data_IF_715086542610
#
_entry.id   IF_715086542610
#
_cell.length_a   1.000
_cell.length_b   1.000
_cell.length_c   1.000
_cell.angle_alpha   90.00
_cell.angle_beta   90.00
_cell.angle_gamma   90.00
#
_symmetry.space_group_name_H-M   'P 1'
#
loop_
_entity.id
_entity.type
_entity.pdbx_description
1 polymer ?
#
# COMPACT_ATOMS: atom_id res chain seq x y z
N UNK A 1 -5.22 -30.33 11.05
CA UNK A 1 -4.97 -28.54 11.70
C UNK A 1 -5.37 -28.98 13.57
N UNK A 2 -4.57 -29.79 13.89
CA UNK A 2 -4.82 -30.27 15.99
C UNK A 2 -4.07 -28.94 16.61
N UNK A 3 -3.07 -28.22 16.30
CA UNK A 3 -2.59 -27.26 17.03
C UNK A 3 -3.15 -25.65 17.46
N UNK A 4 -4.32 -25.65 16.75
CA UNK A 4 -4.38 -23.93 17.02
C UNK A 4 -5.52 -24.03 18.04
N UNK A 5 -6.57 -25.12 18.75
CA UNK A 5 -7.50 -25.23 19.66
C UNK A 5 -7.17 -25.54 21.13
N UNK A 6 -5.74 -26.46 20.88
CA UNK A 6 -4.75 -26.40 22.98
C UNK A 6 -4.27 -25.57 22.88
N UNK A 7 -3.18 -24.72 22.39
CA UNK A 7 -2.90 -23.51 22.76
C UNK A 7 -3.51 -22.10 22.67
N UNK A 8 -4.04 -21.83 23.20
CA UNK A 8 -4.69 -20.30 22.90
C UNK A 8 -3.60 -19.60 22.16
N UNK A 9 -3.78 -18.63 21.13
CA UNK A 9 -2.83 -17.29 20.70
C UNK A 9 -1.65 -17.46 21.99
N UNK A 10 -0.60 -17.53 21.82
CA UNK A 10 0.31 -17.77 22.03
C UNK A 10 0.69 -16.08 22.31
N UNK A 11 1.00 -15.50 23.51
CA UNK A 11 1.02 -13.96 23.36
C UNK A 11 2.83 -13.73 23.67
N UNK A 12 3.12 -13.01 23.08
CA UNK A 12 4.58 -12.32 23.18
C UNK A 12 4.96 -11.85 24.96
N UNK A 13 4.25 -12.31 25.95
CA UNK A 13 4.67 -11.80 26.82
C UNK A 13 4.09 -13.57 27.97
N UNK A 14 4.21 -14.23 27.43
CA UNK A 14 3.69 -15.67 27.77
C UNK A 14 5.50 -16.49 27.87
N UNK A 15 6.29 -17.09 28.84
CA UNK A 15 7.38 -17.90 29.03
C UNK A 15 8.28 -17.15 29.90
N UNK A 16 8.95 -17.60 29.64
CA UNK A 16 10.83 -16.50 30.54
C UNK A 16 11.02 -15.29 29.34
N UNK A 17 11.66 -14.72 29.58
CA UNK A 17 12.84 -13.75 29.09
C UNK A 17 13.02 -13.74 28.05
N UNK A 18 13.25 -14.65 27.84
CA UNK A 18 14.26 -15.13 26.29
C UNK A 18 12.69 -15.01 25.02
N UNK A 19 11.64 -15.47 25.76
CA UNK A 19 10.62 -16.08 24.86
C UNK A 19 9.83 -14.98 24.34
N UNK A 20 9.87 -13.69 25.04
CA UNK A 20 9.02 -12.57 24.54
C UNK A 20 9.47 -12.18 23.24
N UNK A 21 8.38 -11.80 23.07
CA UNK A 21 8.67 -11.66 21.38
C UNK A 21 8.10 -9.87 21.08
N UNK A 22 7.94 -9.35 20.07
CA UNK A 22 7.53 -8.11 19.35
C UNK A 22 6.24 -8.72 18.92
N UNK A 23 5.14 -7.44 18.60
CA UNK A 23 3.58 -7.91 18.31
C UNK A 23 3.59 -7.24 16.78
N UNK A 24 3.86 -8.60 15.63
CA UNK A 24 3.51 -7.72 13.88
C UNK A 24 4.38 -6.82 13.61
N UNK A 25 5.05 -5.78 14.37
CA UNK A 25 6.18 -5.06 13.86
C UNK A 25 7.10 -5.18 12.46
N UNK A 26 7.34 -4.58 11.43
CA UNK A 26 8.41 -5.14 10.16
C UNK A 26 9.49 -4.48 11.25
N UNK A 27 10.59 -4.90 10.06
CA UNK A 27 11.73 -4.78 10.41
C UNK A 27 11.86 -3.39 9.99
N UNK A 28 12.00 -2.31 10.57
CA UNK A 28 12.37 -0.83 9.89
C UNK A 28 14.03 -0.64 9.93
N UNK A 29 14.60 -1.58 10.05
CA UNK A 29 15.94 -1.93 10.20
C UNK A 29 16.93 -2.86 10.60
N UNK A 30 18.02 -2.92 11.53
CA UNK A 30 19.27 -3.68 11.55
C UNK A 30 19.79 -3.44 13.12
N UNK A 31 20.60 -4.55 13.79
CA UNK A 31 21.28 -4.32 15.06
C UNK A 31 22.63 -4.47 14.54
N UNK A 32 23.37 -3.25 14.91
CA UNK A 32 25.06 -3.60 14.98
C UNK A 32 25.51 -4.25 16.05
N UNK A 33 26.60 -4.48 15.87
CA UNK A 33 27.34 -6.04 16.29
C UNK A 33 27.26 -5.44 18.11
N UNK A 34 26.85 -3.65 18.45
CA UNK A 34 27.28 -2.84 19.75
C UNK A 34 26.19 -3.09 19.85
N UNK A 35 25.14 -3.45 19.49
CA UNK A 35 23.69 -3.88 20.02
C UNK A 35 22.75 -2.22 19.71
N UNK A 36 23.64 -1.58 18.72
CA UNK A 36 22.62 -0.14 18.70
C UNK A 36 21.87 -1.05 17.58
N UNK A 37 20.58 -0.24 17.64
CA UNK A 37 19.82 -0.06 16.68
C UNK A 37 20.17 0.63 15.30
N UNK A 38 20.14 0.49 13.77
CA UNK A 38 20.27 1.18 12.77
C UNK A 38 18.75 1.23 12.16
N UNK A 39 18.29 2.42 11.84
CA UNK A 39 17.45 2.73 10.88
C UNK A 39 17.56 2.12 9.48
N UNK A 40 17.07 1.50 8.51
CA UNK A 40 17.05 1.91 6.94
C UNK A 40 15.95 2.38 6.79
N UNK A 41 16.22 3.18 5.73
CA UNK A 41 15.64 4.38 5.28
C UNK A 41 14.79 3.73 4.00
N UNK A 42 15.25 3.02 3.41
CA UNK A 42 14.68 2.44 2.51
C UNK A 42 13.91 1.23 2.33
N UNK A 43 13.66 0.90 4.01
CA UNK A 43 12.69 -0.29 4.33
C UNK A 43 11.31 0.59 5.44
N UNK A 44 11.77 1.77 5.45
CA UNK A 44 10.59 3.06 6.07
C UNK A 44 9.19 2.71 4.96
N UNK A 45 8.29 2.96 5.08
CA UNK A 45 7.19 3.15 4.25
C UNK A 45 7.26 4.84 4.34
N UNK A 46 7.52 5.32 2.88
CA UNK A 46 6.92 6.31 2.42
C UNK A 46 5.42 6.53 1.84
N UNK A 47 4.60 7.40 2.66
CA UNK A 47 3.51 7.33 2.25
C UNK A 47 3.05 8.40 1.16
N UNK A 48 2.92 8.35 -0.44
CA UNK A 48 2.86 9.66 -0.89
C UNK A 48 0.99 10.15 -0.83
N UNK A 49 1.74 10.97 -0.54
CA UNK A 49 -0.23 12.09 -0.34
C UNK A 49 0.36 13.16 -1.63
N UNK A 50 -0.79 13.59 -2.22
CA UNK A 50 -0.80 14.44 -3.39
C UNK A 50 -0.45 15.77 -2.79
N UNK A 51 -0.18 16.74 -2.97
CA UNK A 51 -0.27 18.22 -2.57
C UNK A 51 -1.26 18.69 -2.31
N UNK A 52 -2.48 18.35 -3.22
CA UNK A 52 -3.96 19.13 -2.85
C UNK A 52 -5.06 18.28 -1.81
N UNK A 53 -4.04 17.42 -1.24
CA UNK A 53 -4.64 16.62 -0.04
C UNK A 53 -5.42 17.30 1.20
N UNK A 54 -4.21 18.65 1.62
CA UNK A 54 -5.08 19.81 2.40
C UNK A 54 -5.20 20.75 2.21
N UNK A 55 -5.22 21.04 0.68
CA UNK A 55 -5.77 22.42 0.37
C UNK A 55 -7.24 22.20 0.07
N UNK A 56 -8.04 23.47 0.34
CA UNK A 56 -9.21 23.93 0.95
C UNK A 56 -10.12 23.26 -0.79
N UNK A 57 -9.86 23.24 -1.60
CA UNK A 57 -10.20 22.80 -3.34
C UNK A 57 -9.77 20.95 -2.58
N UNK A 58 -10.30 20.20 -2.30
CA UNK A 58 -10.15 19.01 -2.54
C UNK A 58 -10.62 18.41 -3.76
N UNK A 59 -10.02 17.45 -4.28
CA UNK A 59 -10.99 17.02 -5.31
C UNK A 59 -12.35 17.08 -5.62
N UNK A 60 -12.62 17.83 -6.98
CA UNK A 60 -14.19 17.41 -7.10
C UNK A 60 -14.74 16.65 -7.00
N UNK A 61 -14.24 15.28 -6.95
CA UNK A 61 -14.63 13.97 -7.02
C UNK A 61 -14.72 13.51 -4.95
N UNK A 62 -16.09 13.43 -4.60
CA UNK A 62 -16.27 12.55 -3.60
C UNK A 62 -16.22 10.91 -3.22
N UNK A 63 -16.20 10.59 -2.34
CA UNK A 63 -16.01 9.09 -2.14
C UNK A 63 -17.32 8.72 -2.54
N UNK A 64 -18.42 9.32 -2.40
CA UNK A 64 -19.73 8.57 -3.06
C UNK A 64 -20.16 9.48 -4.80
N UNK A 65 -20.64 8.56 -5.31
CA UNK A 65 -21.34 8.58 -6.61
C UNK A 65 -23.05 8.89 -6.25
N UNK A 66 -23.53 9.94 -7.53
CA UNK A 66 -24.67 10.42 -7.37
C UNK A 66 -25.66 8.77 -7.95
N UNK A 67 -26.80 8.68 -7.39
CA UNK A 67 -27.64 7.45 -7.83
C UNK A 67 -28.03 7.46 -9.06
N UNK A 68 -27.77 8.61 -9.90
CA UNK A 68 -28.66 9.34 -11.09
C UNK A 68 -27.22 9.38 -12.03
N UNK A 69 -26.35 8.52 -12.02
CA UNK A 69 -25.22 8.50 -12.71
C UNK A 69 -25.98 7.26 -14.27
N UNK A 70 -25.30 7.85 -15.16
CA UNK A 70 -25.61 6.67 -16.21
C UNK A 70 -24.85 5.54 -16.23
N UNK A 71 -25.45 4.71 -17.04
CA UNK A 71 -24.83 3.15 -17.11
C UNK A 71 -23.83 3.45 -18.50
N UNK A 72 -22.54 3.22 -18.12
CA UNK A 72 -21.40 3.00 -19.46
C UNK A 72 -21.85 1.71 -20.28
N UNK A 73 -21.97 1.55 -21.39
CA UNK A 73 -22.37 0.40 -22.11
C UNK A 73 -21.17 -0.24 -22.76
N UNK A 74 -20.58 -1.66 -22.49
CA UNK A 74 -19.85 -2.34 -22.77
C UNK A 74 -18.96 -2.01 -23.99
N UNK A 75 -19.77 -1.15 -25.01
CA UNK A 75 -18.64 -0.81 -26.31
C UNK A 75 -18.14 0.84 -25.69
N UNK A 76 -18.52 1.47 -25.00
CA UNK A 76 -17.51 2.47 -24.26
C UNK A 76 -16.81 2.64 -23.32
N UNK A 77 -16.92 1.33 -22.91
CA UNK A 77 -16.10 0.60 -21.47
C UNK A 77 -14.68 0.46 -22.67
N UNK A 78 -14.59 -0.55 -23.42
CA UNK A 78 -13.98 -0.92 -24.08
C UNK A 78 -13.25 -0.06 -25.05
N UNK A 79 -14.08 0.96 -25.73
CA UNK A 79 -12.87 2.29 -26.11
C UNK A 79 -12.44 2.83 -25.68
N UNK A 80 -12.82 3.51 -24.12
CA UNK A 80 -11.70 3.85 -23.09
C UNK A 80 -10.81 3.03 -22.31
N UNK A 81 -10.88 1.74 -22.41
CA UNK A 81 -9.68 1.01 -22.56
C UNK A 81 -8.52 0.85 -23.57
N UNK A 82 -9.08 0.91 -24.64
CA UNK A 82 -8.26 1.02 -26.14
C UNK A 82 -7.51 1.98 -25.93
N UNK A 83 -8.22 3.36 -25.90
CA UNK A 83 -7.73 4.83 -25.51
C UNK A 83 -6.84 5.21 -24.51
N UNK A 84 -6.66 4.02 -23.24
CA UNK A 84 -6.19 4.30 -22.13
C UNK A 84 -4.99 2.83 -22.52
N UNK A 85 -4.87 2.40 -23.30
CA UNK A 85 -3.73 1.42 -23.46
C UNK A 85 -2.96 2.36 -24.84
N UNK A 86 -3.55 2.86 -25.95
CA UNK A 86 -2.59 3.42 -26.69
C UNK A 86 -1.87 4.94 -26.19
N UNK A 87 -2.26 5.30 -25.26
CA UNK A 87 -1.79 6.77 -23.97
C UNK A 87 -0.29 6.05 -23.59
N UNK A 88 -1.00 4.79 -23.08
CA UNK A 88 0.39 3.96 -22.27
C UNK A 88 1.52 3.87 -23.42
N UNK A 89 1.17 2.94 -24.55
CA UNK A 89 2.35 3.19 -25.64
C UNK A 89 2.74 4.25 -26.08
N UNK A 90 2.22 5.46 -25.78
CA UNK A 90 2.40 6.65 -26.61
C UNK A 90 3.68 7.14 -25.63
N UNK A 91 3.53 7.37 -24.85
CA UNK A 91 4.08 7.28 -23.33
C UNK A 91 5.48 6.63 -23.62
N UNK A 92 5.15 5.19 -23.42
CA UNK A 92 6.54 4.51 -23.70
C UNK A 92 7.53 4.50 -24.66
N UNK A 93 7.34 4.81 -26.05
CA UNK A 93 7.26 5.55 -27.47
C UNK A 93 8.32 6.85 -26.98
N UNK A 94 7.60 7.39 -26.09
CA UNK A 94 8.19 8.58 -25.78
C UNK A 94 9.42 8.78 -25.65
N UNK A 95 9.09 7.93 -24.14
CA UNK A 95 10.39 7.26 -23.29
C UNK A 95 11.70 6.78 -24.48
N UNK A 96 11.59 6.24 -25.19
CA UNK A 96 12.42 5.13 -25.49
C UNK A 96 13.16 6.08 -27.21
N UNK A 97 12.99 7.34 -27.17
CA UNK A 97 13.37 8.12 -28.29
C UNK A 97 14.50 9.19 -27.34
N UNK A 98 14.29 9.26 -25.95
CA UNK A 98 15.08 10.06 -24.96
C UNK A 98 15.87 9.54 -24.42
#
# INVERSE_FOLDING_TARGET
>A
MVFHRILGYLTPKMGNKNYYKGRGVRGTGHSSSINRWIVDPKKALTIHVPANYYSETPSELKPYVSRHCFQLSKEEVDAKKAAKKQRRLDVLMESQKK
#
